data_IF_156731757017
#
_entry.id   IF_156731757017
#
_cell.length_a   1.000
_cell.length_b   1.000
_cell.length_c   1.000
_cell.angle_alpha   90.00
_cell.angle_beta   90.00
_cell.angle_gamma   90.00
#
_symmetry.space_group_name_H-M   'P 1'
#
loop_
_entity.id
_entity.type
_entity.pdbx_description
1 polymer ?
#
# COMPACT_ATOMS: atom_id res chain seq x y z
N UNK A 1 -12.40 10.84 21.93
CA UNK A 1 -12.58 10.69 20.37
C UNK A 1 -12.37 9.61 19.63
N UNK A 2 -13.27 9.09 18.67
CA UNK A 2 -12.54 8.03 17.71
C UNK A 2 -11.97 8.54 16.97
N UNK A 3 -10.70 8.33 16.83
CA UNK A 3 -9.81 8.78 15.77
C UNK A 3 -10.45 7.71 14.61
N UNK A 4 -11.22 8.96 13.72
CA UNK A 4 -11.47 8.63 12.61
C UNK A 4 -10.59 8.21 11.33
N UNK A 5 -10.38 7.50 10.86
CA UNK A 5 -9.44 7.22 9.84
C UNK A 5 -9.59 7.34 8.90
N UNK A 6 -8.88 8.71 7.66
CA UNK A 6 -9.64 8.87 6.83
C UNK A 6 -8.43 8.51 5.76
N UNK A 7 -8.76 7.61 4.21
CA UNK A 7 -8.12 7.12 3.55
C UNK A 7 -8.24 7.83 1.79
N UNK A 8 -7.41 8.04 0.95
CA UNK A 8 -8.05 7.67 -0.63
C UNK A 8 -7.18 6.66 -0.75
N UNK A 9 -8.38 6.52 -2.32
CA UNK A 9 -7.94 5.11 -2.80
C UNK A 9 -7.49 5.50 -4.60
N UNK A 10 -6.27 4.86 -4.79
CA UNK A 10 -5.83 5.19 -5.98
C UNK A 10 -6.04 4.15 -6.81
N UNK A 11 -6.58 4.25 -8.11
CA UNK A 11 -6.44 2.74 -9.10
C UNK A 11 -5.49 3.23 -10.15
N UNK A 12 -4.66 2.12 -10.34
CA UNK A 12 -3.16 2.21 -11.37
C UNK A 12 -2.00 3.22 -11.02
N UNK A 13 -1.31 3.51 -11.64
CA UNK A 13 -0.11 4.55 -11.68
C UNK A 13 -0.47 5.89 -11.66
N UNK A 14 0.99 6.59 -10.66
CA UNK A 14 1.18 7.55 -10.96
C UNK A 14 1.96 8.32 -11.96
N UNK A 15 2.10 9.36 -12.71
CA UNK A 15 2.78 8.87 -13.52
C UNK A 15 4.67 9.48 -13.37
N UNK A 16 4.47 9.94 -11.97
CA UNK A 16 5.97 10.31 -11.64
C UNK A 16 6.78 9.87 -10.46
N UNK A 17 5.66 8.18 -10.07
CA UNK A 17 6.32 7.66 -8.91
C UNK A 17 6.87 6.01 -9.71
N UNK A 18 7.93 5.78 -9.31
CA UNK A 18 8.80 4.59 -9.30
C UNK A 18 7.72 3.19 -9.02
N UNK A 19 8.33 2.57 -9.55
CA UNK A 19 7.85 0.98 -10.03
C UNK A 19 8.81 0.32 -9.11
N UNK A 20 8.44 -0.88 -8.36
CA UNK A 20 9.38 -1.36 -7.52
C UNK A 20 9.77 -2.14 -8.45
N UNK A 21 11.09 -2.50 -8.40
CA UNK A 21 11.69 -3.61 -9.41
C UNK A 21 11.19 -5.37 -9.29
N UNK A 22 10.39 -5.50 -8.50
CA UNK A 22 9.89 -6.56 -7.73
C UNK A 22 8.77 -6.84 -9.02
N UNK A 23 7.38 -5.73 -9.32
CA UNK A 23 6.66 -5.60 -10.40
C UNK A 23 6.80 -5.97 -11.39
N UNK A 24 8.18 -5.40 -12.18
CA UNK A 24 8.70 -6.05 -13.21
C UNK A 24 8.95 -7.40 -13.07
N UNK A 25 9.69 -7.96 -12.32
CA UNK A 25 10.44 -9.30 -12.56
C UNK A 25 9.50 -10.00 -12.40
N UNK A 26 8.06 -9.80 -11.37
CA UNK A 26 7.43 -10.42 -11.52
C UNK A 26 5.53 -10.92 -12.16
N UNK A 27 6.05 -9.51 -13.19
CA UNK A 27 4.61 -9.65 -14.02
C UNK A 27 3.68 -8.91 -13.54
N UNK A 28 3.40 -8.28 -12.25
CA UNK A 28 2.53 -7.48 -11.39
C UNK A 28 1.80 -6.45 -12.23
N UNK A 29 0.82 -6.69 -13.14
CA UNK A 29 0.75 -5.33 -13.97
C UNK A 29 -0.59 -4.42 -13.71
N UNK A 30 -0.92 -4.26 -12.14
CA UNK A 30 -2.19 -3.98 -12.16
C UNK A 30 -1.69 -3.02 -10.56
N UNK A 31 -1.69 -2.15 -10.36
CA UNK A 31 -1.69 -1.16 -9.27
C UNK A 31 -3.17 -0.87 -8.78
N UNK A 32 -3.16 -0.58 -7.30
CA UNK A 32 -4.25 -0.44 -6.23
C UNK A 32 -3.23 0.57 -4.81
N UNK A 33 -3.56 1.52 -4.85
CA UNK A 33 -3.05 2.21 -3.53
C UNK A 33 -3.76 2.49 -2.54
N UNK A 34 -3.57 2.56 -1.71
CA UNK A 34 -4.25 2.87 -0.14
C UNK A 34 -3.73 4.21 0.53
N UNK A 35 -4.01 5.25 0.30
CA UNK A 35 -3.06 6.38 1.01
C UNK A 35 -3.86 6.99 2.29
N UNK A 36 -2.94 6.91 3.34
CA UNK A 36 -3.19 7.14 4.75
C UNK A 36 -2.89 8.52 5.12
N UNK A 37 -4.02 8.88 5.08
CA UNK A 37 -3.53 10.83 5.44
C UNK A 37 -2.95 10.93 7.26
N UNK A 38 -2.09 11.69 7.39
CA UNK A 38 -1.44 11.51 8.68
C UNK A 38 -1.44 12.75 9.15
N UNK A 39 -1.95 13.97 8.45
CA UNK A 39 -1.93 15.08 9.13
C UNK A 39 -3.19 15.58 9.65
N UNK A 40 -3.54 15.68 11.01
CA UNK A 40 -4.63 15.56 11.70
C UNK A 40 -4.31 16.97 12.09
N UNK A 41 -5.41 17.82 11.75
CA UNK A 41 -5.38 19.04 13.08
C UNK A 41 -5.27 19.00 14.08
N UNK A 42 -5.83 18.67 14.73
CA UNK A 42 -5.49 18.31 16.45
C UNK A 42 -4.45 17.49 17.11
N UNK A 43 -3.92 17.22 15.90
CA UNK A 43 -2.16 16.46 16.68
C UNK A 43 -1.28 17.21 15.80
N UNK A 44 -0.44 17.61 16.31
CA UNK A 44 0.68 18.55 16.18
C UNK A 44 1.92 17.30 15.43
N UNK A 45 1.42 16.51 15.42
CA UNK A 45 2.49 15.18 14.82
C UNK A 45 1.86 14.13 13.41
N UNK A 46 2.67 13.92 12.71
CA UNK A 46 2.10 12.82 11.64
C UNK A 46 2.22 11.82 12.27
N UNK A 47 0.67 10.86 11.85
CA UNK A 47 0.72 10.00 12.86
C UNK A 47 -0.48 8.46 11.76
N UNK A 48 0.50 7.41 11.80
CA UNK A 48 0.35 6.37 11.01
C UNK A 48 -1.02 5.63 12.02
N UNK A 49 -2.24 5.44 10.75
CA UNK A 49 -3.25 5.00 11.22
C UNK A 49 -3.07 3.61 11.21
N UNK A 50 -2.46 2.79 12.26
CA UNK A 50 -2.17 1.55 12.60
C UNK A 50 -3.19 0.43 12.44
N UNK A 51 -4.09 0.97 13.39
CA UNK A 51 -5.55 -0.43 13.31
C UNK A 51 -6.31 -0.76 12.18
N UNK A 52 -6.61 0.60 11.75
CA UNK A 52 -7.16 0.82 10.37
C UNK A 52 -6.34 -0.22 8.77
N UNK A 53 -5.32 0.15 8.93
CA UNK A 53 -3.85 -0.28 8.03
C UNK A 53 -3.85 -2.39 8.21
N UNK A 54 -3.95 -2.35 9.07
CA UNK A 54 -3.97 -4.12 9.76
C UNK A 54 -5.14 -4.39 9.30
N UNK A 55 -6.23 -4.01 9.39
CA UNK A 55 -7.96 -4.70 9.02
C UNK A 55 -7.75 -4.73 7.88
N UNK A 56 -7.16 -3.87 6.99
CA UNK A 56 -7.54 -3.71 5.87
C UNK A 56 -6.70 -4.19 4.69
N UNK A 57 -5.30 -4.81 5.78
CA UNK A 57 -4.09 -5.70 5.03
C UNK A 57 -4.87 -7.40 5.30
N UNK A 58 -5.78 -7.38 6.24
CA UNK A 58 -6.25 -8.39 6.43
C UNK A 58 -7.65 -9.21 6.01
N UNK A 59 -8.43 -7.96 5.22
CA UNK A 59 -9.20 -8.36 4.16
C UNK A 59 -8.97 -7.95 2.72
N UNK A 60 -7.67 -7.52 2.58
CA UNK A 60 -6.83 -7.76 1.41
C UNK A 60 -6.08 -8.76 1.39
N UNK A 61 -6.05 -9.46 1.96
CA UNK A 61 -5.09 -10.90 1.94
C UNK A 61 -5.93 -12.17 1.80
N UNK A 62 -7.24 -11.55 2.64
CA UNK A 62 -8.78 -13.04 2.62
C UNK A 62 -9.34 -12.44 0.91
N UNK A 63 -9.41 -11.18 0.63
CA UNK A 63 -9.71 -11.62 -1.17
C UNK A 63 -8.85 -11.68 -1.94
N UNK A 64 -7.41 -11.60 -1.80
CA UNK A 64 -6.47 -11.95 -2.57
C UNK A 64 -5.94 -12.83 -3.08
N UNK A 65 -6.77 -14.15 -1.47
CA UNK A 65 -6.40 -15.66 -1.65
C UNK A 65 -5.30 -15.97 -1.44
N UNK A 66 -4.15 -15.53 -0.55
CA UNK A 66 -2.68 -15.61 -0.41
C UNK A 66 -3.04 -16.45 1.26
N UNK A 67 -2.47 -17.76 0.76
CA UNK A 67 -2.20 -18.95 1.70
C UNK A 67 -0.91 -18.39 3.04
N UNK A 68 -0.38 -17.62 2.24
CA UNK A 68 0.80 -17.34 3.02
C UNK A 68 1.29 -15.53 2.96
N UNK A 69 2.02 -15.35 3.73
CA UNK A 69 2.14 -13.41 3.79
C UNK A 69 3.44 -13.20 4.36
N UNK A 70 4.14 -12.63 3.90
CA UNK A 70 5.85 -12.15 4.58
C UNK A 70 5.73 -10.55 4.51
N UNK A 71 5.44 -9.68 5.72
CA UNK A 71 6.06 -8.35 5.90
C UNK A 71 7.28 -8.21 6.22
N UNK A 72 7.79 -7.17 5.81
CA UNK A 72 9.25 -6.59 6.12
C UNK A 72 9.03 -5.33 6.77
N UNK A 73 8.94 -4.92 7.62
CA UNK A 73 9.57 -3.63 8.66
C UNK A 73 10.93 -2.95 8.62
N UNK A 74 10.96 -2.15 8.81
CA UNK A 74 12.20 -1.18 9.11
C UNK A 74 12.56 -2.55 9.90
N UNK A 75 14.36 -1.65 9.86
CA UNK A 75 15.24 -2.33 10.85
C UNK A 75 15.44 -4.07 10.44
N UNK A 76 15.55 -4.64 9.27
CA UNK A 76 15.03 -5.97 9.10
C UNK A 76 14.17 -7.21 9.65
N UNK A 77 13.89 -6.53 10.55
CA UNK A 77 12.52 -7.48 10.67
C UNK A 77 11.76 -7.96 9.74
N UNK A 78 11.54 -9.36 9.91
CA UNK A 78 10.36 -9.41 9.51
C UNK A 78 9.12 -10.77 9.87
N UNK A 79 8.29 -10.36 9.40
CA UNK A 79 6.87 -11.32 9.94
C UNK A 79 5.94 -11.91 8.82
N UNK A 80 5.83 -13.98 9.37
CA UNK A 80 4.91 -14.35 8.59
C UNK A 80 3.84 -14.57 8.78
N UNK A 81 3.38 -13.82 9.63
CA UNK A 81 1.71 -13.31 9.74
C UNK A 81 1.67 -11.98 9.86
N UNK A 82 -0.20 -11.79 9.95
CA UNK A 82 -0.67 -10.03 10.20
C UNK A 82 -0.33 -10.29 11.54
N UNK A 83 -1.05 -11.01 12.52
CA UNK A 83 -0.92 -11.15 13.90
C UNK A 83 0.34 -10.47 14.34
N UNK A 84 1.71 -11.36 13.97
CA UNK A 84 2.82 -11.04 14.46
C UNK A 84 2.93 -9.66 14.39
N UNK A 85 3.03 -9.23 13.31
CA UNK A 85 3.31 -7.78 12.94
C UNK A 85 2.50 -6.75 13.76
N UNK A 86 1.26 -6.88 13.79
CA UNK A 86 0.43 -6.16 15.07
C UNK A 86 0.80 -6.40 16.19
N UNK A 87 1.02 -7.42 16.73
CA UNK A 87 1.23 -7.42 18.16
C UNK A 87 2.82 -6.88 18.10
N UNK A 88 3.75 -6.45 17.43
CA UNK A 88 4.84 -5.99 17.49
C UNK A 88 4.97 -4.35 17.20
N UNK A 89 3.96 -4.20 16.34
CA UNK A 89 3.72 -2.57 15.92
C UNK A 89 2.96 -1.83 17.11
N UNK A 90 2.12 -2.74 17.66
CA UNK A 90 1.05 -1.94 19.17
C UNK A 90 1.70 -1.98 20.53
N UNK A 91 3.40 -2.37 20.53
CA UNK A 91 3.94 -2.44 21.43
C UNK A 91 5.02 -0.65 21.46
N UNK A 92 4.57 -0.57 20.28
CA UNK A 92 5.76 0.98 20.45
C UNK A 92 4.21 2.34 20.83
N UNK A 93 4.69 3.18 21.08
CA UNK A 93 4.05 4.57 21.31
C UNK A 93 3.54 5.07 19.97
N UNK A 94 2.41 6.01 19.90
CA UNK A 94 1.73 5.86 18.84
C UNK A 94 2.21 6.34 18.11
N UNK A 95 3.00 7.56 18.08
CA UNK A 95 3.95 8.64 17.05
C UNK A 95 5.31 7.72 16.46
N UNK A 96 5.60 6.96 17.03
CA UNK A 96 6.45 5.75 16.47
C UNK A 96 5.74 4.68 15.62
N UNK A 97 4.66 4.52 15.74
CA UNK A 97 4.13 3.36 14.62
C UNK A 97 4.36 3.21 12.87
N UNK A 98 4.97 2.73 12.39
CA UNK A 98 5.05 3.14 10.92
C UNK A 98 4.71 1.85 10.12
N UNK A 99 3.90 2.14 9.27
CA UNK A 99 3.67 1.10 7.94
C UNK A 99 4.89 0.28 7.67
N UNK A 100 4.56 -1.10 6.85
CA UNK A 100 5.87 -1.88 7.11
C UNK A 100 6.32 -1.33 5.78
N UNK A 101 7.34 -1.75 5.38
CA UNK A 101 8.09 -1.50 3.93
C UNK A 101 7.22 -2.19 2.95
N UNK A 102 7.74 -3.39 2.96
CA UNK A 102 6.87 -4.73 1.81
C UNK A 102 6.38 -5.58 2.72
N UNK A 103 5.01 -5.73 1.57
CA UNK A 103 4.33 -7.19 1.97
C UNK A 103 4.54 -8.16 0.59
N UNK A 104 4.47 -9.44 1.12
CA UNK A 104 4.55 -10.21 0.08
C UNK A 104 3.27 -11.50 0.22
N UNK A 105 2.29 -11.23 -0.75
CA UNK A 105 1.03 -12.34 -0.08
C UNK A 105 1.32 -13.34 -1.49
N UNK A 106 1.48 -14.57 -1.05
CA UNK A 106 2.02 -15.44 -1.93
C UNK A 106 1.13 -16.67 -1.90
N UNK A 107 0.21 -17.94 -2.92
CA UNK A 107 -0.18 -19.02 -2.90
C UNK A 107 0.84 -20.01 -3.12
N UNK A 108 0.60 -20.84 -2.96
CA UNK A 108 1.35 -22.26 -3.60
C UNK A 108 2.62 -21.67 -3.90
N UNK A 109 3.60 -21.26 -3.13
CA UNK A 109 4.76 -20.18 -3.32
C UNK A 109 5.22 -19.28 -4.20
N UNK A 110 4.13 -18.58 -5.10
CA UNK A 110 4.21 -18.20 -6.18
C UNK A 110 3.47 -16.93 -5.49
N UNK A 111 4.14 -15.58 -6.05
CA UNK A 111 3.80 -14.12 -5.61
C UNK A 111 2.56 -13.80 -6.01
N UNK A 112 1.58 -13.57 -5.48
CA UNK A 112 0.52 -13.01 -6.38
C UNK A 112 -0.02 -11.57 -5.98
N UNK A 113 0.77 -11.30 -5.22
CA UNK A 113 0.36 -9.54 -4.55
C UNK A 113 1.73 -9.04 -3.63
N UNK A 114 2.48 -8.01 -4.44
CA UNK A 114 3.61 -7.56 -3.70
C UNK A 114 2.73 -5.99 -3.23
N UNK A 115 3.37 -5.79 -1.85
CA UNK A 115 2.79 -4.67 -1.56
C UNK A 115 4.35 -3.81 -1.35
N UNK A 116 3.88 -2.30 -1.02
CA UNK A 116 5.29 -1.83 -1.18
C UNK A 116 4.47 -0.36 -0.48
N UNK A 117 5.03 0.16 0.59
CA UNK A 117 5.06 1.25 0.91
C UNK A 117 5.86 2.42 0.58
N UNK A 118 5.00 3.84 0.24
CA UNK A 118 6.08 5.23 -0.26
C UNK A 118 5.90 5.89 1.03
N UNK A 119 6.88 6.28 1.34
CA UNK A 119 6.96 6.99 2.91
C UNK A 119 6.90 8.63 2.43
N UNK A 120 5.72 8.93 1.60
CA UNK A 120 5.97 10.56 1.16
C UNK A 120 5.36 11.50 2.50
N UNK A 121 5.45 10.89 3.42
CA UNK A 121 5.41 11.64 4.73
C UNK A 121 6.43 12.23 5.72
N UNK A 122 7.81 11.49 4.84
CA UNK A 122 9.24 11.97 5.97
C UNK A 122 9.70 12.56 4.30
N UNK A 123 9.20 12.59 3.00
CA UNK A 123 10.42 13.43 1.79
C UNK A 123 9.54 14.80 1.01
N UNK A 124 8.25 14.67 1.54
CA UNK A 124 7.26 15.03 0.47
C UNK A 124 7.38 14.01 -0.69
N UNK A 125 5.86 14.44 -1.26
CA UNK A 125 5.32 13.63 -2.55
C UNK A 125 4.60 14.65 -3.65
N UNK A 126 4.37 14.19 -5.01
CA UNK A 126 2.99 14.78 -5.72
C UNK A 126 2.06 14.44 -5.27
N UNK A 127 0.80 15.21 -5.40
CA UNK A 127 -0.47 15.26 -5.24
C UNK A 127 -1.01 13.65 -6.04
N UNK A 128 -1.59 13.06 -5.39
CA UNK A 128 -2.57 13.19 -4.01
C UNK A 128 -1.49 12.69 -2.80
N UNK A 129 -0.21 12.27 -3.23
CA UNK A 129 0.44 11.55 -2.22
C UNK A 129 1.04 12.63 -0.92
N UNK A 130 1.42 14.01 -1.17
CA UNK A 130 2.38 14.69 -0.34
C UNK A 130 1.52 14.77 1.10
N UNK A 131 2.72 14.28 2.20
CA UNK A 131 2.72 14.18 3.68
C UNK A 131 2.01 12.83 3.81
N UNK A 132 1.83 11.85 3.15
CA UNK A 132 1.30 10.42 3.68
C UNK A 132 2.24 9.53 3.67
N UNK A 133 1.54 8.33 4.17
CA UNK A 133 1.90 6.97 3.88
C UNK A 133 1.14 6.21 2.73
N UNK A 134 1.47 5.88 2.01
CA UNK A 134 0.81 5.40 0.69
C UNK A 134 1.52 3.85 0.22
N UNK A 135 0.31 2.55 0.40
CA UNK A 135 0.68 1.22 0.50
C UNK A 135 0.16 1.11 -0.91
N UNK A 136 0.85 0.67 -1.74
CA UNK A 136 0.48 0.37 -3.25
C UNK A 136 0.48 -0.94 -3.10
N UNK A 137 -0.69 -1.69 -4.03
CA UNK A 137 -0.47 -3.29 -3.71
C UNK A 137 -0.30 -3.49 -5.48
N UNK A 138 0.32 -4.71 -5.50
CA UNK A 138 0.55 -5.21 -7.44
C UNK A 138 0.04 -6.15 -7.22
N UNK A 139 -0.63 -6.65 -8.27
CA UNK A 139 -1.58 -7.72 -8.96
C UNK A 139 -0.84 -8.44 -10.87
N UNK A 140 -0.87 -9.55 -10.29
CA UNK A 140 -0.87 -9.84 -11.88
C UNK A 140 -2.70 -9.90 -12.82
N UNK A 141 -3.92 -9.75 -11.94
CA UNK A 141 -4.97 -9.52 -12.45
C UNK A 141 -5.18 -8.28 -11.91
N UNK A 142 -6.35 -7.60 -12.76
CA UNK A 142 -7.41 -6.31 -12.11
C UNK A 142 -7.96 -7.08 -11.22
N UNK A 143 -7.71 -6.28 -9.69
CA UNK A 143 -8.30 -6.22 -8.78
C UNK A 143 -8.99 -5.17 -8.18
N UNK A 144 -9.36 -4.17 -8.87
CA UNK A 144 -9.23 -3.09 -8.39
C UNK A 144 -10.80 -2.83 -7.59
N UNK A 145 -11.44 -3.52 -8.10
CA UNK A 145 -13.15 -3.45 -7.71
C UNK A 145 -13.16 -4.55 -6.14
N UNK A 146 -12.33 -5.05 -6.51
CA UNK A 146 -12.46 -6.34 -4.99
C UNK A 146 -11.58 -5.55 -4.03
N UNK A 147 -10.65 -5.17 -4.18
CA UNK A 147 -9.75 -3.86 -3.03
C UNK A 147 -10.63 -2.96 -2.49
N UNK A 148 -11.14 -2.21 -3.78
CA UNK A 148 -12.25 -1.29 -2.88
C UNK A 148 -13.13 -1.71 -2.11
N UNK A 149 -14.12 -2.79 -2.57
CA UNK A 149 -15.04 -3.51 -2.16
C UNK A 149 -14.47 -3.65 -0.56
N UNK A 150 -13.12 -4.31 -0.32
CA UNK A 150 -13.03 -4.72 0.70
C UNK A 150 -11.86 -3.37 1.95
N UNK A 151 -11.80 -2.21 1.00
CA UNK A 151 -11.72 -1.48 1.64
C UNK A 151 -13.29 -0.78 2.00
N UNK A 152 -13.99 -0.48 1.63
CA UNK A 152 -15.12 0.14 1.85
C UNK A 152 -15.81 -0.55 2.77
N UNK A 153 -15.54 -1.81 2.61
CA UNK A 153 -16.37 -2.77 3.86
C UNK A 153 -15.95 -2.12 5.66
N UNK A 154 -14.15 -2.11 5.45
CA UNK A 154 -13.49 -2.27 6.41
C UNK A 154 -13.66 -0.71 6.94
N UNK A 155 -13.23 0.06 6.25
CA UNK A 155 -13.83 1.71 6.32
C UNK A 155 -15.24 2.03 6.94
N UNK A 156 -16.26 1.52 6.46
CA UNK A 156 -17.37 1.35 7.42
C UNK A 156 -17.86 0.56 8.54
N UNK A 157 -17.08 -0.13 8.93
CA UNK A 157 -16.90 -1.05 9.93
C UNK A 157 -16.21 -0.39 11.09
N UNK A 158 -15.36 0.13 10.98
CA UNK A 158 -14.39 1.02 12.06
C UNK A 158 -14.96 2.70 11.88
N UNK A 159 -15.62 2.71 10.74
CA UNK A 159 -16.40 3.97 10.56
C UNK A 159 -14.90 5.01 10.25
N UNK A 160 -14.22 4.58 9.11
CA UNK A 160 -13.14 5.44 8.83
C UNK A 160 -13.75 5.64 7.78
N UNK A 161 -13.37 7.11 7.04
CA UNK A 161 -13.90 7.68 6.16
C UNK A 161 -12.62 7.65 4.55
N UNK A 162 -14.06 6.73 3.61
CA UNK A 162 -12.80 7.22 2.49
C UNK A 162 -13.23 8.42 1.51
N UNK A 163 -12.17 9.68 1.56
CA UNK A 163 -12.26 11.00 0.94
C UNK A 163 -12.09 10.66 -0.37
N UNK A 164 -11.81 10.28 -1.38
CA UNK A 164 -11.73 10.42 -2.84
C UNK A 164 -11.00 8.51 -3.48
N UNK A 165 -11.46 8.84 -4.86
CA UNK A 165 -10.94 7.48 -5.55
C UNK A 165 -10.54 8.23 -6.82
N UNK A 166 -9.11 8.08 -6.78
CA UNK A 166 -8.42 8.71 -8.33
C UNK A 166 -8.68 7.39 -9.18
N UNK A 167 -8.21 7.48 -10.44
CA UNK A 167 -8.07 7.15 -11.53
C UNK A 167 -6.29 7.57 -12.10
N UNK A 168 -5.47 6.63 -11.75
CA UNK A 168 -4.37 7.02 -12.39
C UNK A 168 -4.00 6.38 -13.79
N UNK A 169 -3.40 5.97 -13.98
CA UNK A 169 -2.33 5.54 -15.50
C UNK A 169 -3.33 4.05 -15.13
N UNK A 170 -3.44 3.18 -16.73
CA UNK A 170 -3.70 1.78 -16.53
C UNK A 170 -2.30 1.11 -16.23
N UNK A 171 -1.12 1.61 -16.95
CA UNK A 171 -0.01 1.02 -17.04
C UNK A 171 1.24 1.92 -16.45
N UNK A 172 2.35 1.59 -15.71
CA UNK A 172 3.28 2.46 -15.51
C UNK A 172 3.81 3.48 -16.69
N UNK A 173 4.29 4.61 -16.51
CA UNK A 173 4.87 5.23 -17.98
C UNK A 173 6.39 4.31 -17.80
N UNK A 174 6.91 4.07 -18.85
CA UNK A 174 8.26 3.53 -18.89
C UNK A 174 8.86 5.12 -18.88
N UNK A 175 9.83 5.08 -18.29
CA UNK A 175 10.92 6.01 -18.62
C UNK A 175 11.08 6.52 -19.92
N UNK A 176 11.45 7.61 -20.14
CA UNK A 176 11.61 7.95 -21.84
C UNK A 176 12.93 7.37 -22.25
N UNK A 177 14.39 7.55 -21.42
CA UNK A 177 15.53 6.71 -21.35
C UNK A 177 15.40 5.03 -21.65
N UNK A 178 14.23 4.52 -20.67
CA UNK A 178 14.28 3.19 -20.88
C UNK A 178 13.86 2.90 -22.72
N UNK A 179 12.90 3.70 -23.22
CA UNK A 179 12.30 3.95 -24.36
C UNK A 179 13.37 3.56 -25.08
N UNK A 180 14.38 4.36 -24.98
CA UNK A 180 15.44 4.17 -26.21
C UNK A 180 16.54 3.03 -26.56
N UNK A 181 16.85 1.93 -25.21
CA UNK A 181 17.68 0.72 -24.94
C UNK A 181 16.61 0.05 -25.62
N UNK A 182 15.34 -0.18 -26.38
CA UNK A 182 14.83 -1.48 -26.52
C UNK A 182 14.80 -1.50 -28.14
N UNK A 183 14.98 0.07 -28.81
CA UNK A 183 15.77 -0.07 -30.15
C UNK A 183 16.46 -0.67 -30.72
N UNK A 184 17.68 -0.57 -29.53
CA UNK A 184 19.06 -1.65 -30.03
C UNK A 184 18.90 -2.85 -29.94
N UNK A 185 18.13 -3.64 -29.55
CA UNK A 185 18.21 -5.12 -29.91
C UNK A 185 17.46 -6.17 -30.23
N UNK A 186 17.07 -5.49 -31.57
CA UNK A 186 16.78 -6.38 -32.68
C UNK A 186 17.88 -6.78 -33.75
#
# INVERSE_FOLDING_TARGET
MNKHGVITIVYGYHPDTPVPEQVYTENLCYRFAIIFETAFPEYNTILFQSELFIELLSAIKTQVGGDSIQIESDEKKQYQSINLFKDDLLKLAEDERMPPRRIFLRKNNSLICFGETEFWALCGGPAPYSDSYTVSFYTKENMNEVFNAACSNVCSEMGAIIRERIQGLPYPEKPWWKKLFTVFSK
#
